data_IF_568612799244
#
_entry.id   IF_568612799244
#
_cell.length_a   1.000
_cell.length_b   1.000
_cell.length_c   1.000
_cell.angle_alpha   90.00
_cell.angle_beta   90.00
_cell.angle_gamma   90.00
#
_symmetry.space_group_name_H-M   'P 1'
#
loop_
_entity.id
_entity.type
_entity.pdbx_description
1 polymer ?
#
# COMPACT_ATOMS: atom_id res chain seq x y z
N UNK A 1 8.68 13.53 3.84
CA UNK A 1 9.47 12.53 3.26
C UNK A 1 11.00 13.17 2.58
N UNK A 2 11.63 13.33 3.22
CA UNK A 2 13.21 13.42 3.25
C UNK A 2 13.86 12.63 2.22
N UNK A 3 13.83 13.02 0.88
CA UNK A 3 14.55 12.12 0.06
C UNK A 3 15.69 10.70 0.48
N UNK A 4 15.79 11.13 1.53
CA UNK A 4 16.68 10.10 2.15
C UNK A 4 15.44 8.96 2.57
N UNK A 5 14.79 9.30 3.29
CA UNK A 5 13.57 8.14 3.73
C UNK A 5 12.81 7.40 2.73
N UNK A 6 12.85 8.18 1.63
CA UNK A 6 11.74 7.84 0.74
C UNK A 6 12.82 6.53 -0.07
N UNK A 7 14.11 6.59 -0.34
CA UNK A 7 15.07 6.04 -0.92
C UNK A 7 15.05 4.82 -0.06
N UNK A 8 15.39 4.79 1.53
CA UNK A 8 15.74 3.76 2.24
C UNK A 8 14.47 2.51 2.09
N UNK A 9 13.08 3.63 2.06
CA UNK A 9 11.41 2.99 2.00
C UNK A 9 11.52 1.80 1.07
N UNK A 10 11.92 2.98 -0.40
CA UNK A 10 11.80 1.70 -1.91
C UNK A 10 13.31 0.83 -1.27
N UNK A 11 14.55 0.77 -0.81
CA UNK A 11 14.92 -0.25 -0.60
C UNK A 11 14.94 -1.69 0.05
N UNK A 12 14.25 -1.40 1.19
CA UNK A 12 13.19 -2.19 2.18
C UNK A 12 12.10 -2.91 0.77
N UNK A 13 11.59 -2.23 0.29
CA UNK A 13 10.16 -3.03 -0.78
C UNK A 13 10.95 -3.82 -1.98
N UNK A 14 12.22 -3.13 -1.98
CA UNK A 14 12.92 -4.38 -2.91
C UNK A 14 13.79 -5.39 -2.62
N UNK A 15 13.88 -5.36 -1.27
CA UNK A 15 14.80 -6.57 -0.79
C UNK A 15 13.78 -7.75 -0.08
N UNK A 16 12.49 -7.23 -0.16
CA UNK A 16 11.01 -8.06 0.25
C UNK A 16 10.95 -8.36 -0.76
N UNK A 17 10.71 -7.58 -2.05
CA UNK A 17 10.09 -8.42 -3.01
C UNK A 17 10.83 -9.58 -3.75
N UNK A 18 12.90 -8.97 -3.51
CA UNK A 18 13.79 -9.99 -4.38
C UNK A 18 13.84 -11.17 -3.19
N UNK A 19 13.42 -11.22 -2.00
CA UNK A 19 13.53 -12.47 -1.05
C UNK A 19 11.80 -13.48 -1.44
N UNK A 20 11.13 -12.71 -2.03
CA UNK A 20 9.95 -13.36 -2.79
C UNK A 20 10.12 -14.46 -3.67
N UNK A 21 9.47 -15.60 -3.76
CA UNK A 21 9.45 -16.80 -4.80
C UNK A 21 8.71 -15.96 -6.27
N UNK A 22 9.29 -16.13 -7.43
CA UNK A 22 9.20 -15.57 -8.37
C UNK A 22 7.75 -15.35 -9.01
N UNK A 23 7.52 -16.78 -8.47
CA UNK A 23 5.48 -17.23 -7.94
C UNK A 23 4.61 -15.83 -7.69
N UNK A 24 4.96 -15.70 -6.21
CA UNK A 24 4.05 -15.05 -5.76
C UNK A 24 4.54 -13.52 -6.37
N UNK A 25 5.85 -13.01 -6.56
CA UNK A 25 5.56 -11.64 -7.24
C UNK A 25 4.85 -11.52 -8.41
N UNK A 26 4.75 -12.53 -9.23
CA UNK A 26 4.09 -12.86 -10.22
C UNK A 26 2.55 -12.39 -10.07
N UNK A 27 1.89 -12.80 -8.84
CA UNK A 27 0.72 -12.87 -8.84
C UNK A 27 0.60 -11.21 -7.85
N UNK A 28 1.52 -11.18 -6.90
CA UNK A 28 1.43 -9.32 -6.63
C UNK A 28 1.38 -8.30 -7.83
N UNK A 29 2.55 -8.82 -8.92
CA UNK A 29 2.00 -7.78 -9.95
C UNK A 29 0.81 -7.98 -11.02
N UNK A 30 0.35 -9.26 -10.68
CA UNK A 30 -0.98 -8.97 -11.11
C UNK A 30 -2.04 -8.30 -10.21
N UNK A 31 -2.05 -8.84 -8.75
CA UNK A 31 -3.17 -7.92 -8.27
C UNK A 31 -2.71 -6.25 -8.67
N UNK A 32 -1.34 -5.79 -8.04
CA UNK A 32 -1.45 -4.68 -8.60
C UNK A 32 -2.55 -4.05 -10.24
N UNK A 33 -1.69 -4.97 -11.33
CA UNK A 33 -3.18 -4.50 -12.50
C UNK A 33 -4.38 -4.68 -12.52
N UNK A 34 -5.12 -5.40 -11.09
CA UNK A 34 -6.50 -5.60 -11.16
C UNK A 34 -6.42 -4.59 -10.60
N UNK A 35 -6.10 -4.17 -9.66
CA UNK A 35 -6.45 -2.91 -8.59
C UNK A 35 -6.10 -1.45 -10.01
N UNK A 36 -5.74 -1.37 -10.65
CA UNK A 36 -5.45 -0.50 -11.71
C UNK A 36 -6.58 -0.61 -12.82
N UNK A 37 -7.05 -1.63 -12.83
CA UNK A 37 -8.12 -1.94 -13.92
C UNK A 37 -9.41 -1.10 -13.36
N UNK A 38 -9.51 -1.87 -11.74
CA UNK A 38 -10.84 -1.43 -10.96
C UNK A 38 -10.64 -0.04 -10.71
N UNK A 39 -9.86 1.03 -10.71
CA UNK A 39 -9.59 2.50 -10.49
C UNK A 39 -9.82 3.28 -12.08
N UNK A 40 -9.27 2.60 -13.26
CA UNK A 40 -9.94 2.76 -14.56
C UNK A 40 -11.49 2.62 -14.99
N UNK A 41 -12.06 1.49 -14.77
CA UNK A 41 -13.21 0.77 -14.91
C UNK A 41 -14.45 1.75 -13.77
N UNK A 42 -14.02 2.45 -12.03
CA UNK A 42 -14.76 3.04 -11.35
C UNK A 42 -14.67 4.84 -11.57
N UNK A 43 -13.14 5.14 -12.22
CA UNK A 43 -13.24 6.61 -11.86
C UNK A 43 -12.42 6.84 -13.22
N UNK A 44 -13.04 6.36 -14.66
CA UNK A 44 -11.92 6.39 -15.88
C UNK A 44 -10.98 6.66 -15.74
N UNK A 45 -9.64 6.71 -14.27
CA UNK A 45 -8.38 6.88 -14.35
C UNK A 45 -7.71 5.62 -13.52
N UNK A 46 -6.48 5.91 -13.74
CA UNK A 46 -5.41 4.93 -13.54
C UNK A 46 -4.68 5.07 -11.81
N UNK A 47 -5.04 4.48 -10.91
CA UNK A 47 -4.38 4.55 -9.48
C UNK A 47 -2.95 5.63 -9.50
N UNK A 48 -2.12 5.81 -10.31
CA UNK A 48 -1.18 6.93 -10.38
C UNK A 48 -2.07 8.12 -10.91
N UNK A 49 -2.88 8.60 -10.84
CA UNK A 49 -3.26 9.97 -11.88
C UNK A 49 -4.65 9.97 -10.82
N UNK A 50 -4.90 9.34 -9.96
CA UNK A 50 -6.17 9.14 -9.37
C UNK A 50 -6.06 10.23 -7.99
N UNK A 51 -7.04 11.54 -7.94
CA UNK A 51 -6.84 12.98 -6.82
C UNK A 51 -7.05 11.99 -5.72
N UNK A 52 -6.30 12.09 -4.41
CA UNK A 52 -6.19 12.10 -3.55
C UNK A 52 -7.74 11.26 -2.56
N UNK A 53 -9.06 12.26 -3.01
CA UNK A 53 -10.13 11.62 -2.38
C UNK A 53 -10.76 10.75 -3.05
N UNK A 54 -10.40 10.26 -4.13
CA UNK A 54 -10.61 9.39 -5.02
C UNK A 54 -9.32 8.16 -4.66
N UNK A 55 -8.78 8.06 -4.38
CA UNK A 55 -7.61 6.92 -3.89
C UNK A 55 -8.14 6.53 -2.93
N UNK A 56 -8.53 7.53 -1.49
CA UNK A 56 -9.13 7.30 -0.48
C UNK A 56 -10.69 6.36 -0.63
N UNK A 57 -11.49 6.82 -1.38
CA UNK A 57 -12.76 5.99 -1.36
C UNK A 57 -12.40 4.62 -2.44
N UNK A 58 -11.31 4.40 -3.31
CA UNK A 58 -10.60 3.19 -3.82
C UNK A 58 -10.53 2.55 -2.28
N UNK A 59 -9.13 2.79 -1.76
CA UNK A 59 -8.73 2.12 -0.95
C UNK A 59 -10.42 1.27 0.12
N UNK A 60 -11.04 2.28 0.73
CA UNK A 60 -11.95 1.64 1.18
C UNK A 60 -13.13 0.99 0.95
N UNK A 61 -13.17 0.87 -0.61
CA UNK A 61 -13.85 0.10 -1.71
C UNK A 61 -13.04 -1.48 -1.76
N UNK A 62 -12.19 -1.60 -1.50
CA UNK A 62 -10.95 -2.46 -1.63
C UNK A 62 -10.64 -3.27 0.07
N UNK A 63 -10.84 -2.37 1.05
CA UNK A 63 -10.78 -2.62 2.61
C UNK A 63 -12.16 -3.74 2.66
N UNK A 64 -13.05 -2.99 2.24
CA UNK A 64 -14.88 -3.23 2.64
C UNK A 64 -15.66 -4.28 1.47
N UNK A 65 -14.68 -4.71 0.62
CA UNK A 65 -15.13 -5.26 -1.01
C UNK A 65 -15.92 -6.68 -0.51
N UNK A 66 -16.95 -7.32 -0.78
CA UNK A 66 -17.81 -8.28 -0.46
C UNK A 66 -17.25 -9.74 -1.38
N UNK A 67 -16.05 -9.36 -2.05
CA UNK A 67 -14.96 -10.41 -2.78
C UNK A 67 -13.63 -10.69 -2.03
N UNK A 68 -13.88 -11.97 -1.18
CA UNK A 68 -13.20 -12.12 -0.32
C UNK A 68 -11.44 -12.07 -0.53
N UNK A 69 -11.24 -12.67 -1.68
CA UNK A 69 -9.63 -12.84 -2.60
C UNK A 69 -9.20 -11.01 -2.61
N UNK A 70 -10.13 -10.22 -2.94
CA UNK A 70 -9.71 -8.93 -3.55
C UNK A 70 -9.37 -8.02 -1.93
N UNK A 71 -10.43 -8.44 -0.89
CA UNK A 71 -9.96 -8.21 0.34
C UNK A 71 -8.68 -8.39 0.97
N UNK A 72 -8.90 -9.98 1.04
CA UNK A 72 -7.57 -10.51 1.70
C UNK A 72 -6.08 -10.13 0.81
N UNK A 73 -6.45 -9.78 -0.23
CA UNK A 73 -5.03 -9.34 -1.16
C UNK A 73 -5.07 -8.37 -0.87
N UNK A 74 -6.17 -6.85 -0.83
CA UNK A 74 -5.47 -5.74 -0.01
C UNK A 74 -5.11 -5.48 1.50
N UNK A 75 -5.69 -6.46 1.60
CA UNK A 75 -4.82 -6.12 3.64
C UNK A 75 -3.36 -6.84 3.23
N UNK A 76 -3.40 -7.88 3.01
CA UNK A 76 -1.97 -8.08 2.63
C UNK A 76 -0.87 -7.33 2.05
N UNK A 77 -1.67 -6.34 0.91
CA UNK A 77 -0.97 -5.36 0.39
C UNK A 77 -0.61 -4.26 1.53
N UNK A 78 -1.72 -3.71 2.01
CA UNK A 78 -1.48 -3.08 3.14
C UNK A 78 -0.54 -3.21 4.41
N UNK A 79 -0.55 -4.33 5.16
CA UNK A 79 0.52 -5.00 5.85
C UNK A 79 1.85 -5.07 4.97
N UNK A 80 2.49 -5.13 4.02
CA UNK A 80 3.49 -5.04 3.30
C UNK A 80 3.74 -3.41 3.11
N UNK A 81 2.69 -2.44 3.00
CA UNK A 81 3.10 -1.28 2.87
C UNK A 81 3.41 -0.52 4.07
N UNK A 82 2.93 -1.46 5.33
CA UNK A 82 3.14 -0.94 6.65
C UNK A 82 4.42 -1.36 7.44
N UNK A 83 4.64 -2.82 7.14
CA UNK A 83 6.05 -3.02 6.76
C UNK A 83 7.47 -2.63 6.45
N UNK A 84 7.50 -1.76 5.24
CA UNK A 84 8.59 -0.77 5.14
C UNK A 84 8.39 0.02 5.46
N UNK A 85 7.55 1.00 6.43
CA UNK A 85 7.84 1.64 7.40
C UNK A 85 7.87 1.60 9.05
N UNK A 86 7.85 0.27 9.45
CA UNK A 86 7.96 -0.40 10.56
C UNK A 86 9.53 -0.16 10.94
N UNK A 87 9.63 0.88 12.20
CA UNK A 87 10.64 0.84 12.96
C UNK A 87 11.30 2.15 12.62
N UNK A 88 10.69 2.78 12.13
CA UNK A 88 10.88 4.47 11.30
C UNK A 88 9.47 5.26 12.03
N UNK A 89 9.71 5.71 12.69
CA UNK A 89 8.46 6.31 13.14
C UNK A 89 8.42 7.77 12.33
N UNK A 90 9.06 8.49 11.69
CA UNK A 90 9.52 9.55 11.39
C UNK A 90 8.65 9.04 9.78
N UNK A 91 8.42 8.49 9.64
CA UNK A 91 7.51 8.16 7.90
C UNK A 91 6.13 7.61 8.48
N UNK A 92 5.77 7.46 9.88
CA UNK A 92 4.62 7.25 10.17
C UNK A 92 3.62 8.16 9.60
N UNK A 93 4.07 9.42 9.86
CA UNK A 93 2.79 10.63 9.33
C UNK A 93 2.45 10.84 7.97
N UNK A 94 3.39 10.19 7.61
CA UNK A 94 3.67 10.59 5.57
C UNK A 94 2.78 9.07 5.38
N UNK A 95 2.63 7.78 5.56
CA UNK A 95 2.05 7.23 5.44
C UNK A 95 0.67 6.95 6.18
N UNK A 96 0.09 8.29 6.55
CA UNK A 96 -1.39 8.04 7.05
C UNK A 96 -1.34 7.57 8.73
N UNK A 97 -0.06 7.51 9.34
CA UNK A 97 -0.30 7.04 10.82
C UNK A 97 0.24 7.59 11.21
N UNK A 98 -0.95 7.62 12.45
CA UNK A 98 -0.93 8.55 13.57
C UNK A 98 -0.22 7.63 14.58
N UNK A 99 1.21 8.13 15.37
CA UNK A 99 1.69 7.34 16.17
C UNK A 99 1.24 7.71 17.61
N UNK A 100 0.60 6.84 18.26
CA UNK A 100 0.19 7.11 19.18
C UNK A 100 1.37 7.16 20.55
N UNK A 101 1.24 9.22 20.66
CA UNK A 101 2.34 9.25 21.81
C UNK A 101 1.71 8.37 23.15
N UNK A 102 2.81 7.93 23.68
CA UNK A 102 2.96 7.05 24.81
C UNK A 102 1.46 7.54 25.85
N UNK A 103 0.59 6.65 26.42
CA UNK A 103 -0.10 7.81 27.98
C UNK A 103 0.30 7.99 29.09
N UNK A 104 1.37 7.73 29.11
CA UNK A 104 2.63 7.98 30.81
C UNK A 104 3.23 9.48 30.55
N UNK A 105 3.10 10.72 29.73
CA UNK A 105 3.51 11.85 29.76
C UNK A 105 2.54 12.95 30.73
#
# INVERSE_FOLDING_TARGET
LTPEQHELGLELAETLLMDMAPAKRRKLTLFFVVINMLALLRFGRTTTSLPTEQRARLCRFLFDNPVGLLRKGFWGVNTLARLSVYGQPELAPHFGYLIRENPDD
#
